data_IF_952144834788
#
_entry.id   IF_952144834788
#
_cell.length_a   1.000
_cell.length_b   1.000
_cell.length_c   1.000
_cell.angle_alpha   90.00
_cell.angle_beta   90.00
_cell.angle_gamma   90.00
#
_symmetry.space_group_name_H-M   'P 1'
#
loop_
_entity.id
_entity.type
_entity.pdbx_description
1 polymer ?
#
# COMPACT_ATOMS: atom_id res chain seq x y z
N UNK A 1 22.50 -9.16 7.23
CA UNK A 1 22.04 -8.26 6.30
C UNK A 1 20.50 -7.82 6.15
N UNK A 2 19.99 -6.91 7.34
CA UNK A 2 19.39 -6.60 8.06
C UNK A 2 17.65 -6.27 7.43
N UNK A 3 17.05 -7.32 7.49
CA UNK A 3 15.57 -7.55 6.92
C UNK A 3 14.87 -6.65 7.66
N UNK A 4 14.27 -5.74 7.00
CA UNK A 4 13.48 -4.37 7.81
C UNK A 4 12.30 -4.30 8.32
N UNK A 5 11.62 -4.07 9.43
CA UNK A 5 10.68 -5.01 9.92
C UNK A 5 9.81 -4.07 9.38
N UNK A 6 9.96 -2.88 9.17
CA UNK A 6 8.61 -2.00 8.11
C UNK A 6 7.81 -2.59 7.27
N UNK A 7 8.73 -3.06 6.06
CA UNK A 7 8.11 -3.50 4.94
C UNK A 7 6.72 -4.79 5.28
N UNK A 8 7.37 -5.78 6.37
CA UNK A 8 6.18 -7.22 6.89
C UNK A 8 5.00 -5.97 7.75
N UNK A 9 5.25 -5.09 8.16
CA UNK A 9 4.12 -4.69 8.56
C UNK A 9 3.05 -4.42 8.34
N UNK A 10 3.27 -3.61 7.24
CA UNK A 10 2.64 -3.15 5.87
C UNK A 10 2.06 -3.76 4.57
N UNK A 11 2.86 -5.03 4.74
CA UNK A 11 1.77 -6.04 4.32
C UNK A 11 1.24 -6.52 4.84
N UNK A 12 1.00 -7.25 6.39
CA UNK A 12 0.12 -7.49 7.01
C UNK A 12 -1.29 -7.13 7.53
N UNK A 13 -0.94 -4.93 7.56
CA UNK A 13 -1.94 -4.42 7.71
C UNK A 13 -2.88 -4.29 6.31
N UNK A 14 -2.46 -4.49 4.75
CA UNK A 14 -3.15 -4.64 3.81
C UNK A 14 -3.92 -5.78 3.50
N UNK A 15 -3.05 -7.02 4.48
CA UNK A 15 -3.98 -8.10 4.29
C UNK A 15 -5.14 -8.61 5.29
N UNK A 16 -5.08 -7.75 6.40
CA UNK A 16 -6.32 -7.66 7.88
C UNK A 16 -7.62 -6.86 7.09
N UNK A 17 -7.42 -6.37 5.84
CA UNK A 17 -8.59 -5.69 5.40
C UNK A 17 -9.68 -6.65 4.88
N UNK A 18 -8.89 -7.04 4.00
CA UNK A 18 -9.61 -8.38 3.01
C UNK A 18 -10.35 -9.19 4.01
N UNK A 19 -9.84 -9.46 5.01
CA UNK A 19 -10.92 -10.35 5.88
C UNK A 19 -11.79 -10.22 6.64
N UNK A 20 -12.25 -9.19 7.08
CA UNK A 20 -13.15 -8.68 7.77
C UNK A 20 -13.07 -8.84 9.00
N UNK A 21 -11.32 -8.87 9.67
CA UNK A 21 -11.05 -9.01 11.00
C UNK A 21 -11.43 -7.49 11.87
N UNK A 22 -12.31 -7.35 12.60
CA UNK A 22 -12.02 -6.54 13.53
C UNK A 22 -10.86 -6.56 14.13
N UNK A 23 -10.26 -5.30 14.50
CA UNK A 23 -8.70 -5.74 15.25
C UNK A 23 -8.87 -4.95 16.26
N UNK A 24 -8.47 -6.19 17.14
CA UNK A 24 -8.19 -6.53 18.65
C UNK A 24 -7.67 -5.11 19.58
N UNK A 25 -8.06 -4.35 20.54
CA UNK A 25 -7.72 -3.44 21.47
C UNK A 25 -6.65 -2.98 21.44
N UNK A 26 -5.99 -2.51 20.53
CA UNK A 26 -4.63 -2.43 20.29
C UNK A 26 -4.79 -0.54 20.67
N UNK A 27 -3.54 0.21 21.18
CA UNK A 27 -4.01 1.70 21.55
C UNK A 27 -3.91 2.62 20.33
N UNK A 28 -5.39 3.33 20.48
CA UNK A 28 -5.75 3.75 19.08
C UNK A 28 -5.39 3.89 17.58
N UNK A 29 -5.62 2.96 17.49
CA UNK A 29 -5.06 2.51 16.02
C UNK A 29 -5.12 3.59 14.94
N UNK A 30 -4.21 4.63 14.63
CA UNK A 30 -4.24 5.42 14.07
C UNK A 30 -4.37 4.96 12.46
N UNK A 31 -5.91 5.13 12.14
CA UNK A 31 -5.92 5.15 10.65
C UNK A 31 -5.78 5.97 9.81
N UNK A 32 -4.85 5.44 8.71
CA UNK A 32 -4.43 6.60 7.80
C UNK A 32 -4.52 6.41 6.45
N UNK A 33 -5.73 6.81 5.62
CA UNK A 33 -5.94 6.69 4.27
C UNK A 33 -4.68 6.80 3.55
N UNK A 34 -4.02 6.53 2.23
CA UNK A 34 -3.50 6.54 0.93
C UNK A 34 -4.31 7.66 0.13
N UNK A 35 -3.47 8.63 -0.12
CA UNK A 35 -4.18 9.57 -1.36
C UNK A 35 -2.79 9.55 -1.88
N UNK A 36 -3.21 10.56 -3.30
CA UNK A 36 -1.92 10.56 -4.18
C UNK A 36 -2.07 12.39 -3.71
N UNK A 37 -0.73 12.20 -4.02
CA UNK A 37 -0.40 13.86 -3.82
C UNK A 37 1.19 13.94 -4.79
N UNK A 38 1.16 14.75 -5.56
CA UNK A 38 2.66 15.20 -6.40
C UNK A 38 3.18 13.96 -7.10
N UNK A 39 2.18 12.99 -7.72
CA UNK A 39 2.82 12.00 -7.74
C UNK A 39 3.42 10.42 -7.21
N UNK A 40 2.88 11.11 -5.84
CA UNK A 40 3.71 10.14 -4.75
C UNK A 40 2.15 9.78 -4.05
N UNK A 41 2.58 8.54 -3.53
CA UNK A 41 1.23 7.53 -2.85
C UNK A 41 1.85 7.85 -1.15
N UNK A 42 0.66 8.69 -0.65
CA UNK A 42 1.08 9.01 0.92
C UNK A 42 -0.14 8.92 1.65
N UNK A 43 0.52 8.75 3.10
CA UNK A 43 -0.71 8.43 4.10
C UNK A 43 -0.76 9.15 4.79
N UNK A 44 -1.90 9.42 5.34
CA UNK A 44 -2.50 10.71 6.10
C UNK A 44 -4.16 10.78 6.72
N UNK A 45 -4.14 11.52 7.66
CA UNK A 45 -5.47 11.73 7.90
C UNK A 45 -6.68 12.42 7.29
N UNK A 46 -7.29 11.69 6.27
CA UNK A 46 -8.38 12.26 5.58
C UNK A 46 -9.51 12.45 6.15
N UNK A 47 -9.31 13.81 6.97
CA UNK A 47 -11.26 14.24 7.44
C UNK A 47 -11.39 15.61 6.76
N UNK A 48 -12.49 16.32 6.72
CA UNK A 48 -13.49 16.90 5.99
C UNK A 48 -12.94 17.69 4.90
N UNK A 49 -12.82 18.09 4.08
CA UNK A 49 -11.92 19.29 2.62
C UNK A 49 -11.44 18.24 2.31
N UNK A 50 -10.28 17.13 2.86
CA UNK A 50 -9.39 16.68 2.49
C UNK A 50 -9.97 14.56 2.09
N UNK A 51 -10.46 14.46 2.60
CA UNK A 51 -11.47 13.13 2.44
C UNK A 51 -11.86 12.83 0.54
N UNK A 52 -12.24 14.37 0.16
CA UNK A 52 -12.39 13.90 -1.34
C UNK A 52 -10.93 13.18 -2.32
N UNK A 53 -9.70 13.44 -1.13
CA UNK A 53 -8.36 12.97 -2.09
C UNK A 53 -8.17 11.29 -2.24
N UNK A 54 -8.88 10.54 -1.56
CA UNK A 54 -9.43 9.26 -1.27
C UNK A 54 -9.41 8.51 -2.69
N UNK A 55 -10.46 9.63 -3.17
CA UNK A 55 -11.43 9.56 -4.17
C UNK A 55 -10.26 9.43 -5.71
N UNK A 56 -8.72 10.19 -5.91
CA UNK A 56 -8.16 10.46 -6.56
C UNK A 56 -6.77 9.07 -6.82
N UNK A 57 -6.60 8.01 -5.73
CA UNK A 57 -5.87 7.20 -5.62
C UNK A 57 -6.53 6.35 -7.06
N UNK A 58 -8.07 6.21 -6.15
CA UNK A 58 -9.08 5.43 -6.63
C UNK A 58 -9.24 4.64 -5.56
N UNK A 59 -9.77 3.13 -6.06
CA UNK A 59 -9.42 1.44 -5.91
C UNK A 59 -8.15 1.20 -6.05
N UNK A 60 -8.00 0.49 -4.94
CA UNK A 60 -5.83 -0.22 -5.01
C UNK A 60 -6.62 -1.85 -5.80
N UNK A 61 -5.88 -1.94 -6.51
CA UNK A 61 -5.94 -3.07 -7.32
C UNK A 61 -4.34 -4.10 -7.09
N UNK A 62 -4.70 -5.17 -7.34
CA UNK A 62 -3.64 -6.06 -6.90
C UNK A 62 -3.62 -7.57 -7.81
N UNK A 63 -2.82 -7.63 -8.20
CA UNK A 63 -2.58 -8.97 -9.19
C UNK A 63 -1.24 -9.74 -8.53
N UNK A 64 -1.20 -11.25 -8.33
CA UNK A 64 -0.57 -12.19 -8.23
C UNK A 64 0.98 -11.93 -9.15
N UNK A 65 2.20 -11.87 -8.46
CA UNK A 65 3.21 -12.06 -9.90
C UNK A 65 4.00 -13.34 -9.65
N UNK A 66 3.56 -13.90 -11.04
CA UNK A 66 3.55 -15.25 -11.12
C UNK A 66 5.26 -15.00 -11.11
N UNK A 67 6.22 -14.28 -11.33
CA UNK A 67 7.45 -14.44 -11.32
C UNK A 67 8.74 -15.00 -10.57
N UNK A 68 7.95 -15.39 -9.18
CA UNK A 68 8.64 -15.46 -7.61
C UNK A 68 7.87 -16.62 -7.15
N UNK A 69 8.09 -17.14 -6.11
CA UNK A 69 7.48 -18.38 -5.54
C UNK A 69 6.11 -18.21 -4.87
N UNK A 70 5.37 -18.72 -5.56
CA UNK A 70 3.94 -18.76 -4.91
C UNK A 70 3.82 -18.57 -3.56
N UNK A 71 4.11 -19.78 -2.84
CA UNK A 71 4.43 -19.97 -1.64
C UNK A 71 4.88 -18.42 -0.46
N UNK A 72 5.55 -17.44 -1.32
CA UNK A 72 5.60 -16.01 -0.73
C UNK A 72 4.51 -15.08 -0.61
N UNK A 73 3.28 -15.28 -1.51
CA UNK A 73 2.48 -14.72 -1.78
C UNK A 73 2.36 -13.07 -2.66
N UNK A 74 3.62 -13.30 -3.54
CA UNK A 74 3.94 -12.28 -4.35
C UNK A 74 2.94 -11.36 -4.64
N UNK A 75 2.83 -9.87 -4.87
CA UNK A 75 1.84 -9.31 -5.67
C UNK A 75 2.22 -7.79 -6.17
N UNK A 76 1.45 -7.24 -6.84
CA UNK A 76 1.76 -6.27 -7.95
C UNK A 76 0.82 -5.57 -7.25
N UNK A 77 0.80 -4.34 -6.92
CA UNK A 77 -0.37 -3.39 -6.38
C UNK A 77 0.10 -1.92 -7.55
N UNK A 78 -1.47 -1.94 -7.99
CA UNK A 78 -2.14 -0.58 -8.94
C UNK A 78 -2.97 0.56 -8.14
N UNK A 79 -2.92 1.23 -8.70
CA UNK A 79 -3.86 2.51 -8.76
C UNK A 79 -4.44 2.66 -9.71
N UNK A 80 -5.56 3.82 -9.74
CA UNK A 80 -6.16 4.13 -10.80
C UNK A 80 -6.42 3.45 -11.80
N UNK A 81 -7.20 2.11 -11.54
CA UNK A 81 -7.81 0.94 -12.27
C UNK A 81 -6.56 0.45 -13.00
N UNK A 82 -5.23 0.02 -12.03
CA UNK A 82 -4.12 -0.68 -12.35
C UNK A 82 -3.77 -0.08 -13.74
N UNK A 83 -3.70 1.63 -13.96
CA UNK A 83 -2.66 2.41 -15.24
C UNK A 83 -1.39 2.81 -14.53
N UNK A 84 -1.46 2.89 -13.07
CA UNK A 84 0.27 2.72 -12.38
C UNK A 84 0.34 1.96 -11.62
N UNK A 85 1.21 1.68 -11.27
CA UNK A 85 2.01 0.35 -10.45
C UNK A 85 2.53 1.01 -9.53
N UNK A 86 2.96 0.36 -8.23
CA UNK A 86 3.63 0.81 -7.45
C UNK A 86 4.84 0.08 -7.64
N UNK A 87 6.09 0.75 -8.11
CA UNK A 87 7.29 -0.42 -8.32
C UNK A 87 8.54 0.13 -7.47
N UNK A 88 9.81 -0.20 -7.69
CA UNK A 88 10.68 -0.05 -7.35
C UNK A 88 11.99 -0.42 -8.58
N UNK A 89 12.62 0.51 -9.18
CA UNK A 89 13.22 0.36 -10.42
C UNK A 89 14.57 0.32 -9.59
N UNK A 90 15.15 -0.29 -10.69
CA UNK A 90 16.71 -0.41 -10.37
C UNK A 90 17.64 0.83 -9.82
N UNK A 91 18.23 0.75 -8.55
CA UNK A 91 18.82 2.06 -8.10
C UNK A 91 20.39 1.27 -7.04
N UNK A 92 20.82 2.14 -7.04
CA UNK A 92 21.63 1.73 -5.59
C UNK A 92 21.33 1.69 -4.33
N UNK A 93 20.24 2.89 -4.03
CA UNK A 93 19.02 2.91 -3.09
C UNK A 93 17.89 2.51 -3.60
N UNK A 94 17.07 1.86 -2.85
CA UNK A 94 15.92 1.31 -3.36
C UNK A 94 14.73 2.59 -3.27
N UNK A 95 13.98 2.47 -4.06
CA UNK A 95 13.06 3.62 -3.74
C UNK A 95 11.80 3.37 -4.57
N UNK A 96 10.31 3.94 -3.79
CA UNK A 96 9.26 3.01 -4.14
C UNK A 96 8.42 4.57 -4.69
N UNK A 97 8.11 4.21 -6.10
CA UNK A 97 7.99 4.91 -6.84
C UNK A 97 6.73 4.53 -7.83
N UNK A 98 5.67 5.43 -8.51
CA UNK A 98 4.36 4.71 -9.39
C UNK A 98 5.06 5.31 -10.30
N UNK A 99 4.64 4.26 -11.19
CA UNK A 99 5.03 3.89 -12.76
C UNK A 99 4.22 3.65 -13.72
#
# INVERSE_FOLDING_TARGET
MACQPALTLALLFLCAEAEGFALCNAPALQTKSLYLRNDQLVAGHLQGANAALEGEVGTVFWVPNRAFEPARLPIILGIQNGTRCLASPPASQPTLQLQ
#
